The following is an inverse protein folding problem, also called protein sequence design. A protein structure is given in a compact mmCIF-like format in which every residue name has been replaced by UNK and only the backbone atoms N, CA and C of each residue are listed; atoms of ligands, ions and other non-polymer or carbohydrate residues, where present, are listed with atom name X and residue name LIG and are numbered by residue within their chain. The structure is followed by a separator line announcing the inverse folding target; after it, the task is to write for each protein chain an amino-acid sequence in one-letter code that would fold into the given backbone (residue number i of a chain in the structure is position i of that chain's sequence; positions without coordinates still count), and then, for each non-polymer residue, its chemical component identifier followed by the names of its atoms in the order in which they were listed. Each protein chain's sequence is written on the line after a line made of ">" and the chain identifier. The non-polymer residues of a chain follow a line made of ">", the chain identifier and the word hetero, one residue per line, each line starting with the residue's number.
data_IF_387710818850
#
_entry.id   IF_387710818850
#
_cell.length_a   1.000
_cell.length_b   1.000
_cell.length_c   1.000
_cell.angle_alpha   90.00
_cell.angle_beta   90.00
_cell.angle_gamma   90.00
#
_symmetry.space_group_name_H-M   'P 1'
#
loop_
_entity.id
_entity.type
_entity.pdbx_description
1 polymer ?
#
# COMPACT_ATOMS: atom_id res chain seq x y z
N UNK A 1 23.31 -12.75 -11.40
CA UNK A 1 21.64 -12.97 -11.05
C UNK A 1 22.02 -12.17 -9.52
N UNK A 2 20.05 -11.98 -9.21
CA UNK A 2 20.03 -11.30 -8.20
C UNK A 2 19.39 -12.40 -6.99
N UNK A 3 18.87 -11.84 -6.18
CA UNK A 3 18.71 -12.93 -4.87
C UNK A 3 17.78 -12.17 -4.05
N UNK A 4 16.49 -12.77 -4.19
CA UNK A 4 15.09 -12.44 -3.47
C UNK A 4 15.01 -12.62 -1.70
N UNK A 5 15.55 -12.22 -0.93
CA UNK A 5 15.69 -12.19 0.19
C UNK A 5 14.91 -12.89 1.19
N UNK A 6 13.70 -12.20 0.89
CA UNK A 6 12.31 -12.05 1.81
C UNK A 6 11.31 -11.71 1.26
N UNK A 7 9.57 -11.59 1.80
CA UNK A 7 8.49 -11.43 1.77
C UNK A 7 8.46 -9.82 2.34
N UNK A 8 8.01 -9.11 1.41
CA UNK A 8 7.67 -7.16 2.37
C UNK A 8 6.98 -7.70 3.50
N UNK A 9 5.84 -8.07 3.19
CA UNK A 9 4.42 -8.38 4.31
C UNK A 9 5.03 -8.38 5.75
N UNK A 10 6.28 -8.78 6.17
CA UNK A 10 7.05 -8.42 7.51
C UNK A 10 7.37 -6.88 7.71
N UNK A 11 7.23 -6.66 6.92
CA UNK A 11 7.62 -4.63 6.70
C UNK A 11 6.37 -3.90 6.56
N UNK A 12 5.01 -4.61 6.72
CA UNK A 12 4.00 -3.18 6.26
C UNK A 12 3.86 -2.39 7.34
N UNK A 13 4.39 -2.34 8.11
CA UNK A 13 3.61 -0.74 9.21
C UNK A 13 4.66 0.26 9.05
N UNK A 14 5.88 0.04 8.14
CA UNK A 14 6.55 0.98 7.61
C UNK A 14 6.82 1.01 6.30
N UNK A 15 7.57 0.03 6.11
CA UNK A 15 7.50 0.13 4.00
C UNK A 15 6.76 0.29 2.91
N UNK A 16 5.69 -0.48 3.57
CA UNK A 16 4.16 -0.16 3.18
C UNK A 16 3.10 0.77 3.82
N UNK A 17 3.85 1.88 4.59
CA UNK A 17 2.76 2.53 5.31
C UNK A 17 3.06 4.36 4.95
N UNK A 18 1.89 4.49 3.57
CA UNK A 18 1.99 5.98 3.05
C UNK A 18 2.90 7.22 4.36
N UNK A 19 1.78 7.04 5.48
CA UNK A 19 2.29 7.99 6.65
C UNK A 19 4.03 7.97 7.15
N UNK A 20 4.49 7.18 7.10
CA UNK A 20 5.87 6.88 7.74
C UNK A 20 6.44 6.77 6.18
N UNK A 21 6.28 6.71 4.79
CA UNK A 21 6.80 6.81 3.96
C UNK A 21 7.04 8.56 3.88
N UNK A 22 5.81 9.20 3.91
CA UNK A 22 6.21 10.71 3.90
C UNK A 22 6.49 11.25 5.08
N UNK A 23 6.68 10.86 6.00
CA UNK A 23 7.45 11.50 7.27
C UNK A 23 8.88 11.21 7.45
N UNK A 24 9.44 10.22 5.70
CA UNK A 24 10.99 10.02 5.67
C UNK A 24 11.03 10.20 4.70
N UNK A 25 10.45 11.33 3.57
CA UNK A 25 10.51 11.57 2.44
C UNK A 25 10.97 10.99 1.53
N UNK A 26 9.93 9.39 1.43
CA UNK A 26 9.91 8.41 0.87
C UNK A 26 9.13 8.51 -0.09
N UNK A 27 9.29 8.04 -1.93
CA UNK A 27 7.95 7.79 -2.88
C UNK A 27 7.18 6.87 -2.31
N UNK A 28 5.56 7.32 -2.15
CA UNK A 28 4.78 6.33 -1.62
C UNK A 28 4.41 6.06 -3.05
N UNK A 29 3.94 4.45 -3.24
CA UNK A 29 3.10 3.76 -4.35
C UNK A 29 1.58 4.36 -4.55
N UNK A 30 1.91 4.39 -6.05
CA UNK A 30 0.36 5.11 -6.39
C UNK A 30 -0.74 4.72 -5.74
N UNK A 31 -0.83 3.11 -5.85
CA UNK A 31 -1.69 2.66 -5.61
C UNK A 31 -1.94 2.36 -4.04
N UNK A 32 -1.38 2.55 -2.87
CA UNK A 32 -1.68 3.39 -2.04
C UNK A 32 -2.65 4.51 -1.24
N UNK A 33 -2.24 5.53 -2.41
CA UNK A 33 -2.88 6.68 -2.79
C UNK A 33 -4.12 6.64 -3.45
N UNK A 34 -4.87 5.50 -4.12
CA UNK A 34 -5.76 5.60 -5.42
C UNK A 34 -6.93 5.29 -4.80
N UNK A 35 -7.79 6.21 -4.64
CA UNK A 35 -8.73 5.80 -3.83
C UNK A 35 -9.73 5.40 -5.07
N UNK A 36 -10.80 4.00 -4.69
CA UNK A 36 -11.42 3.36 -5.42
C UNK A 36 -13.05 4.03 -5.80
N UNK A 37 -13.45 4.24 -7.26
CA UNK A 37 -14.53 4.93 -7.31
C UNK A 37 -15.29 3.82 -7.53
N UNK A 38 -15.30 2.79 -7.49
CA UNK A 38 -15.96 1.66 -7.71
C UNK A 38 -17.28 1.69 -6.63
N UNK A 39 -18.66 1.97 -7.36
CA UNK A 39 -19.85 1.81 -6.29
C UNK A 39 -20.51 0.10 -5.78
N UNK A 40 -20.05 0.03 -4.90
CA UNK A 40 -20.94 -1.23 -4.21
C UNK A 40 -22.43 -1.47 -4.41
N UNK A 41 -22.39 -2.14 -5.22
CA UNK A 41 -23.64 -3.00 -5.45
C UNK A 41 -24.56 -3.45 -4.48
N UNK A 42 -24.94 -3.00 -3.34
CA UNK A 42 -25.85 -3.31 -2.45
C UNK A 42 -27.28 -3.64 -2.36
N UNK A 43 -28.00 -4.93 -2.32
CA UNK A 43 -28.82 -5.59 -2.02
C UNK A 43 -30.18 -4.57 -1.12
N UNK A 44 -31.05 -4.11 -1.56
CA UNK A 44 -32.00 -3.70 -0.78
C UNK A 44 -32.78 -4.93 -0.03
N UNK A 45 -32.18 -4.91 1.58
CA UNK A 45 -33.58 -5.95 2.48
C UNK A 45 -34.56 -5.46 2.68
#
# INVERSE_FOLDING_TARGET
>A
MTILCDYGSRYQSKLFNPDFMRSKNLPVPDWMETQSTIQVPFEQA
#
